data_IF_500110577614
#
_entry.id   IF_500110577614
#
_cell.length_a   1.000
_cell.length_b   1.000
_cell.length_c   1.000
_cell.angle_alpha   90.00
_cell.angle_beta   90.00
_cell.angle_gamma   90.00
#
_symmetry.space_group_name_H-M   'P 1'
#
loop_
_entity.id
_entity.type
_entity.pdbx_description
1 polymer ?
#
# COMPACT_ATOMS: atom_id res chain seq x y z
N UNK A 1 -21.37 21.43 -45.77
CA UNK A 1 -21.05 19.80 -46.33
C UNK A 1 -21.56 18.86 -45.03
N UNK A 2 -22.85 18.81 -46.00
CA UNK A 2 -23.97 17.45 -45.25
C UNK A 2 -23.18 16.03 -45.58
N UNK A 3 -23.59 15.41 -44.58
CA UNK A 3 -23.51 13.84 -45.39
C UNK A 3 -24.23 13.33 -44.34
N UNK A 4 -25.39 12.62 -45.13
CA UNK A 4 -26.34 12.00 -44.93
C UNK A 4 -26.73 10.38 -44.12
N UNK A 5 -27.77 10.41 -43.05
CA UNK A 5 -28.01 8.80 -42.40
C UNK A 5 -28.47 8.04 -43.56
N UNK A 6 -27.97 7.10 -43.27
CA UNK A 6 -28.55 5.36 -43.94
C UNK A 6 -29.17 4.13 -42.72
N UNK A 7 -30.52 4.63 -43.03
CA UNK A 7 -31.15 3.53 -42.20
C UNK A 7 -31.12 2.51 -42.70
N UNK A 8 -31.16 1.01 -42.01
CA UNK A 8 -31.53 0.01 -42.97
C UNK A 8 -32.54 -0.73 -41.74
N UNK A 9 -33.42 -1.12 -41.87
CA UNK A 9 -35.05 -2.13 -41.33
C UNK A 9 -34.36 -3.74 -40.90
N UNK A 10 -34.64 -4.14 -40.57
CA UNK A 10 -34.72 -5.56 -39.40
C UNK A 10 -35.30 -6.79 -40.41
N UNK A 11 -34.56 -8.05 -40.31
CA UNK A 11 -35.42 -9.06 -40.51
C UNK A 11 -35.55 -9.83 -39.68
N UNK A 12 -36.61 -10.30 -39.48
CA UNK A 12 -37.81 -11.49 -39.17
C UNK A 12 -37.16 -12.92 -39.12
N UNK A 13 -37.45 -13.50 -38.32
CA UNK A 13 -37.23 -14.83 -38.32
C UNK A 13 -37.85 -15.61 -37.20
N UNK A 14 -38.88 -16.03 -37.53
CA UNK A 14 -39.54 -17.50 -37.27
C UNK A 14 -39.64 -18.48 -36.45
N UNK A 15 -40.65 -18.30 -35.56
CA UNK A 15 -40.76 -19.64 -34.43
C UNK A 15 -40.75 -20.97 -35.09
N UNK A 16 -40.39 -21.64 -34.76
CA UNK A 16 -40.66 -23.35 -34.60
C UNK A 16 -40.92 -23.99 -33.32
N UNK A 17 -42.38 -24.28 -33.15
CA UNK A 17 -42.60 -24.86 -32.24
C UNK A 17 -42.86 -26.74 -31.80
N UNK A 18 -42.26 -27.27 -31.74
CA UNK A 18 -42.38 -28.56 -31.36
C UNK A 18 -43.02 -29.13 -30.34
N UNK A 19 -43.88 -29.43 -30.14
CA UNK A 19 -44.68 -30.27 -28.98
C UNK A 19 -44.28 -32.12 -29.10
N UNK A 20 -43.58 -32.26 -27.55
CA UNK A 20 -43.79 -33.40 -27.91
C UNK A 20 -44.61 -34.02 -26.17
N UNK A 21 -44.96 -35.19 -26.26
CA UNK A 21 -45.93 -35.75 -25.59
C UNK A 21 -45.66 -36.17 -24.06
N UNK A 22 -46.55 -36.16 -23.26
CA UNK A 22 -46.53 -36.66 -22.24
C UNK A 22 -46.12 -38.35 -21.56
N UNK A 23 -45.29 -39.12 -21.08
CA UNK A 23 -45.30 -40.29 -21.09
C UNK A 23 -44.95 -40.18 -18.98
N UNK A 24 -46.20 -40.51 -18.30
CA UNK A 24 -46.47 -40.54 -16.93
C UNK A 24 -45.85 -41.32 -16.72
N UNK A 25 -44.49 -42.26 -16.47
CA UNK A 25 -44.54 -43.24 -15.11
C UNK A 25 -43.99 -42.74 -13.93
N UNK A 26 -45.29 -43.42 -12.57
CA UNK A 26 -44.74 -43.19 -11.39
C UNK A 26 -43.88 -44.42 -10.91
N UNK A 27 -42.91 -44.10 -10.45
CA UNK A 27 -41.90 -44.73 -9.55
C UNK A 27 -41.97 -44.32 -8.55
N UNK A 28 -42.48 -44.89 -7.48
CA UNK A 28 -42.50 -44.78 -5.94
C UNK A 28 -41.54 -44.93 -5.56
N UNK A 29 -40.52 -44.28 -4.97
CA UNK A 29 -39.38 -44.76 -4.29
C UNK A 29 -39.96 -44.45 -2.63
N UNK A 30 -39.50 -45.07 -2.05
CA UNK A 30 -39.08 -45.16 -0.45
C UNK A 30 -38.77 -44.05 -0.26
N UNK A 31 -38.81 -43.20 0.64
CA UNK A 31 -38.07 -41.81 1.41
C UNK A 31 -37.86 -42.44 2.86
N UNK A 32 -36.32 -43.21 2.58
CA UNK A 32 -35.90 -43.05 3.92
C UNK A 32 -34.96 -42.06 4.35
N UNK A 33 -35.85 -41.50 5.20
CA UNK A 33 -35.82 -40.51 5.94
C UNK A 33 -34.41 -40.34 7.07
N UNK A 34 -32.94 -40.15 6.42
CA UNK A 34 -32.04 -40.01 7.20
C UNK A 34 -32.02 -38.82 7.73
N UNK A 35 -31.86 -38.66 8.96
CA UNK A 35 -31.24 -37.86 9.89
C UNK A 35 -30.40 -36.65 9.62
N UNK A 36 -29.99 -35.69 9.69
CA UNK A 36 -29.29 -34.61 9.42
C UNK A 36 -27.64 -34.82 10.47
N UNK A 37 -26.78 -35.74 9.96
CA UNK A 37 -25.82 -35.83 11.47
C UNK A 37 -25.34 -34.16 11.43
N UNK A 38 -24.93 -34.30 13.08
CA UNK A 38 -24.42 -32.81 13.51
C UNK A 38 -23.43 -32.29 12.34
N UNK A 39 -24.26 -31.05 12.08
CA UNK A 39 -22.93 -30.45 11.72
C UNK A 39 -21.80 -29.72 12.97
N UNK A 40 -20.96 -30.29 12.99
CA UNK A 40 -19.31 -30.20 13.83
C UNK A 40 -19.01 -28.71 13.52
N UNK A 41 -19.46 -27.77 13.89
CA UNK A 41 -18.85 -26.14 13.74
C UNK A 41 -17.44 -26.02 14.05
N UNK A 42 -16.66 -26.51 12.92
CA UNK A 42 -15.22 -26.74 13.52
C UNK A 42 -15.39 -24.76 14.05
N UNK A 43 -14.50 -24.66 15.03
CA UNK A 43 -13.87 -23.54 15.76
C UNK A 43 -13.56 -22.50 14.79
N UNK A 44 -14.10 -21.79 14.43
CA UNK A 44 -13.75 -20.28 13.58
C UNK A 44 -12.95 -19.70 14.51
N UNK A 45 -11.34 -19.50 14.51
CA UNK A 45 -10.70 -19.31 14.86
C UNK A 45 -10.52 -17.32 15.14
N UNK A 46 -11.42 -17.20 15.50
CA UNK A 46 -11.83 -15.47 16.17
C UNK A 46 -10.48 -14.83 16.00
N UNK A 47 -9.70 -15.27 15.40
CA UNK A 47 -8.96 -13.59 15.21
C UNK A 47 -9.64 -12.78 14.59
N UNK A 48 -9.99 -11.56 15.01
CA UNK A 48 -10.19 -10.66 14.67
C UNK A 48 -9.00 -10.23 14.01
N UNK A 49 -9.70 -10.31 12.41
CA UNK A 49 -8.81 -9.25 11.50
C UNK A 49 -8.63 -7.84 11.60
N UNK A 50 -7.88 -6.91 11.50
CA UNK A 50 -7.88 -5.26 11.20
C UNK A 50 -8.83 -5.03 10.57
N UNK A 51 -9.75 -3.87 10.38
CA UNK A 51 -10.41 -3.19 10.05
C UNK A 51 -10.36 -2.22 9.18
N UNK A 52 -10.97 -2.05 7.46
CA UNK A 52 -10.74 -1.26 6.77
C UNK A 52 -11.55 0.17 7.11
N UNK A 53 -10.75 1.43 7.76
CA UNK A 53 -12.40 1.79 7.98
C UNK A 53 -13.18 2.98 7.17
N UNK A 54 -12.40 3.09 6.11
CA UNK A 54 -13.28 3.01 4.52
C UNK A 54 -14.37 2.33 4.14
N UNK A 55 -14.43 1.29 4.73
CA UNK A 55 -15.51 -0.16 4.41
C UNK A 55 -16.38 0.04 5.52
N UNK A 56 -16.46 0.95 6.44
CA UNK A 56 -17.48 0.82 7.65
C UNK A 56 -18.22 2.20 7.48
N UNK A 57 -19.37 2.05 8.16
CA UNK A 57 -20.55 3.37 8.53
C UNK A 57 -20.26 3.84 9.38
N UNK A 58 -20.32 5.50 9.90
CA UNK A 58 -20.13 5.97 10.79
C UNK A 58 -19.96 5.63 12.05
N UNK A 59 -21.50 4.53 12.19
CA UNK A 59 -21.84 4.42 13.40
C UNK A 59 -20.73 2.90 13.83
N UNK A 60 -20.38 2.21 12.93
CA UNK A 60 -19.73 1.25 12.98
C UNK A 60 -18.13 1.46 13.25
N UNK A 61 -17.53 3.09 12.78
CA UNK A 61 -16.52 3.39 13.22
C UNK A 61 -16.14 3.75 14.38
N UNK A 62 -17.63 4.90 15.10
CA UNK A 62 -17.86 4.82 16.48
C UNK A 62 -17.71 3.95 17.40
N UNK A 63 -17.96 2.78 16.84
CA UNK A 63 -17.53 1.76 17.66
C UNK A 63 -16.21 0.67 17.85
N UNK A 64 -15.64 1.35 16.74
CA UNK A 64 -14.13 0.84 16.79
C UNK A 64 -12.94 1.71 16.81
N UNK A 65 -13.29 2.63 17.07
CA UNK A 65 -12.29 3.55 17.24
C UNK A 65 -12.31 4.29 18.83
N UNK A 66 -11.46 3.45 19.14
CA UNK A 66 -11.59 3.14 20.76
C UNK A 66 -10.56 3.86 21.68
N UNK A 67 -9.77 3.98 22.85
CA UNK A 67 -8.38 4.86 23.11
C UNK A 67 -7.35 3.54 22.98
N UNK A 68 -7.79 2.32 22.67
CA UNK A 68 -7.00 0.82 22.81
C UNK A 68 -6.70 0.94 21.15
N UNK A 69 -7.25 1.31 20.50
CA UNK A 69 -7.05 1.33 19.21
C UNK A 69 -6.00 1.81 18.23
N UNK A 70 -5.42 0.94 17.80
CA UNK A 70 -4.11 1.61 17.05
C UNK A 70 -4.45 1.88 15.29
N UNK A 71 -4.50 2.79 14.94
CA UNK A 71 -4.63 3.53 13.63
C UNK A 71 -4.01 3.19 12.91
N UNK A 72 -3.17 1.92 11.73
CA UNK A 72 -2.55 2.10 10.14
C UNK A 72 -2.75 2.91 9.17
N UNK A 73 -2.04 4.19 8.75
CA UNK A 73 -2.47 4.65 7.43
C UNK A 73 -1.18 4.56 6.59
N UNK A 74 -1.48 3.57 5.65
CA UNK A 74 -0.29 3.85 4.54
C UNK A 74 -0.20 5.16 3.58
N UNK A 75 1.17 5.29 3.42
CA UNK A 75 1.89 6.86 2.64
C UNK A 75 2.87 6.17 1.74
N UNK A 76 2.16 5.93 0.60
CA UNK A 76 2.92 5.78 -1.09
C UNK A 76 2.41 6.94 -1.76
N UNK A 77 3.60 7.43 -3.05
CA UNK A 77 3.44 8.28 -3.48
C UNK A 77 2.44 7.47 -4.76
N UNK A 78 1.39 7.60 -5.80
CA UNK A 78 1.13 7.74 -6.80
C UNK A 78 1.54 8.45 -7.93
N UNK A 79 2.02 9.29 -8.23
CA UNK A 79 2.66 9.72 -9.23
C UNK A 79 3.91 10.82 -8.63
N UNK A 80 5.60 9.74 -8.69
CA UNK A 80 6.57 9.92 -8.35
C UNK A 80 7.38 8.97 -9.11
N UNK A 81 8.48 9.39 -9.73
CA UNK A 81 9.06 8.92 -10.54
C UNK A 81 10.30 7.48 -10.06
N UNK A 82 10.51 6.74 -10.50
CA UNK A 82 11.22 5.05 -10.08
C UNK A 82 12.07 4.69 -11.31
N UNK A 83 12.63 5.63 -11.80
CA UNK A 83 13.61 5.44 -13.24
C UNK A 83 12.90 4.83 -14.27
N UNK A 84 13.25 4.32 -15.26
CA UNK A 84 12.51 4.13 -16.65
C UNK A 84 11.97 2.86 -16.51
N UNK A 85 12.32 1.94 -15.91
CA UNK A 85 11.95 0.53 -15.54
C UNK A 85 10.64 0.38 -14.99
N UNK A 86 10.03 1.41 -13.39
CA UNK A 86 9.33 0.95 -12.61
C UNK A 86 8.36 2.36 -12.97
N UNK A 87 6.65 1.95 -12.45
CA UNK A 87 5.81 3.19 -13.05
C UNK A 87 6.09 4.43 -11.87
N UNK A 88 5.39 5.40 -11.90
CA UNK A 88 5.09 6.58 -11.00
C UNK A 88 4.17 6.50 -9.87
N UNK A 89 3.41 5.17 -9.64
CA UNK A 89 2.59 4.81 -8.55
C UNK A 89 3.47 3.41 -8.26
N UNK A 90 4.80 3.27 -8.12
CA UNK A 90 5.25 2.48 -7.14
C UNK A 90 5.05 2.12 -5.82
N UNK A 91 5.65 3.37 -5.41
CA UNK A 91 5.30 3.86 -3.83
C UNK A 91 4.18 3.36 -3.13
N UNK A 92 3.08 3.65 -4.25
CA UNK A 92 1.74 3.55 -3.80
C UNK A 92 1.29 2.20 -3.73
N UNK A 93 1.71 1.12 -5.35
CA UNK A 93 1.82 -0.21 -5.43
C UNK A 93 2.24 -0.78 -3.64
N UNK A 94 3.47 -0.77 -3.91
CA UNK A 94 4.48 -1.42 -2.53
C UNK A 94 3.33 -0.79 -0.94
N UNK A 95 2.59 0.03 -1.06
CA UNK A 95 2.23 1.01 0.08
C UNK A 95 0.78 -0.25 0.89
N UNK A 96 -0.14 -0.42 -0.44
CA UNK A 96 -1.08 -1.07 -1.13
C UNK A 96 -0.73 -2.67 -0.30
N UNK A 97 0.36 -3.46 -1.03
CA UNK A 97 0.36 -4.27 -0.93
C UNK A 97 1.17 -4.91 0.68
N UNK A 98 1.64 -3.98 1.04
CA UNK A 98 1.76 -3.44 2.91
C UNK A 98 0.64 -3.72 3.77
N UNK A 99 -0.20 -2.82 3.36
CA UNK A 99 -1.36 -2.09 3.75
C UNK A 99 -2.15 -3.63 4.23
N UNK A 100 -2.39 -4.11 2.97
CA UNK A 100 -3.05 -5.52 2.67
C UNK A 100 -2.41 -6.46 3.73
N UNK A 101 -0.84 -6.94 3.80
CA UNK A 101 -0.32 -7.35 5.07
C UNK A 101 -0.47 -7.17 6.21
N UNK A 102 -0.68 -5.90 6.79
CA UNK A 102 -0.96 -5.65 7.85
C UNK A 102 -2.87 -6.32 8.13
N UNK A 103 -3.56 -5.41 7.23
CA UNK A 103 -4.82 -6.25 7.38
C UNK A 103 -5.02 -8.06 7.43
N UNK A 104 -4.30 -8.81 7.02
CA UNK A 104 -3.90 -10.32 7.18
C UNK A 104 -3.90 -10.25 8.46
N UNK A 105 -2.65 -10.01 9.08
CA UNK A 105 -1.83 -10.16 10.61
C UNK A 105 -1.82 -9.68 11.49
N UNK A 106 -2.36 -8.38 11.58
CA UNK A 106 -2.25 -7.40 12.89
C UNK A 106 -2.77 -7.34 13.72
N UNK A 107 -2.51 -7.21 14.45
CA UNK A 107 -3.57 -8.03 16.35
C UNK A 107 -4.32 -6.81 16.58
N UNK A 108 -5.09 -7.59 17.25
CA UNK A 108 -6.71 -6.77 17.46
C UNK A 108 -6.94 -5.77 17.50
N UNK A 109 -7.77 -4.76 17.78
CA UNK A 109 -7.85 -3.00 17.76
C UNK A 109 -7.10 -2.99 16.75
N UNK A 110 -6.71 -3.16 15.63
CA UNK A 110 -5.99 -2.09 14.61
C UNK A 110 -7.35 -2.17 13.55
N UNK A 111 -7.35 -0.99 13.10
CA UNK A 111 -7.83 -0.20 11.88
C UNK A 111 -7.02 0.39 10.91
N UNK A 112 -7.28 -0.13 9.78
CA UNK A 112 -6.57 0.75 8.64
C UNK A 112 -7.34 1.83 8.12
N UNK A 113 -6.70 3.11 7.78
CA UNK A 113 -7.00 4.33 7.26
C UNK A 113 -6.97 4.14 5.71
N UNK A 114 -7.76 4.82 4.91
CA UNK A 114 -7.11 5.42 3.54
C UNK A 114 -6.01 5.71 3.40
N UNK A 115 -4.76 5.34 2.17
CA UNK A 115 -3.79 5.56 2.09
C UNK A 115 -3.81 7.34 1.78
N UNK A 116 -2.48 7.65 2.01
CA UNK A 116 -2.01 8.93 1.82
C UNK A 116 -0.94 8.81 0.31
N UNK A 117 -1.33 9.58 -0.90
CA UNK A 117 -0.51 9.16 -2.14
C UNK A 117 -0.29 10.94 -1.73
N UNK A 118 -0.25 11.47 -1.77
CA UNK A 118 0.83 12.79 -1.73
C UNK A 118 1.40 13.22 -0.69
N UNK A 119 2.66 13.46 -0.75
CA UNK A 119 3.44 13.83 0.47
C UNK A 119 4.88 15.21 -0.07
N UNK A 120 5.81 14.82 0.48
CA UNK A 120 7.12 15.79 0.14
C UNK A 120 8.33 14.88 -0.69
N UNK A 121 8.19 14.85 -1.57
CA UNK A 121 9.29 14.16 -2.98
C UNK A 121 10.11 15.44 -3.77
N UNK A 122 10.63 16.19 -2.94
CA UNK A 122 11.40 17.32 -3.74
C UNK A 122 12.31 16.94 -4.66
N UNK A 123 12.94 16.06 -4.23
CA UNK A 123 14.30 15.52 -5.11
C UNK A 123 13.94 14.57 -6.84
N UNK A 124 12.67 14.72 -6.92
CA UNK A 124 11.96 14.31 -8.17
C UNK A 124 11.28 14.88 -9.02
N UNK A 125 11.15 16.25 -8.57
CA UNK A 125 10.49 17.37 -9.16
C UNK A 125 11.04 17.40 -10.91
N UNK A 126 12.78 17.22 -11.17
CA UNK A 126 12.67 17.33 -12.65
C UNK A 126 12.48 16.21 -13.68
N UNK A 127 11.60 15.10 -13.06
CA UNK A 127 11.07 13.74 -13.46
C UNK A 127 9.86 14.09 -14.07
N UNK A 128 9.25 14.33 -15.52
CA UNK A 128 7.72 14.32 -15.45
C UNK A 128 6.92 13.56 -15.00
N UNK A 129 5.98 13.97 -14.24
CA UNK A 129 5.21 13.41 -13.48
C UNK A 129 5.18 13.17 -12.40
N UNK A 130 6.25 13.45 -11.57
CA UNK A 130 6.60 13.59 -10.43
C UNK A 130 5.68 14.94 -10.15
N UNK A 131 5.28 14.61 -8.46
CA UNK A 131 4.52 15.55 -7.85
C UNK A 131 5.34 15.62 -6.39
N UNK A 132 5.26 17.00 -5.77
CA UNK A 132 5.83 16.90 -4.36
C UNK A 132 4.77 18.27 -3.88
N UNK A 133 4.30 18.05 -2.29
CA UNK A 133 4.46 19.18 -1.42
C UNK A 133 5.22 19.70 -0.84
N UNK A 134 4.95 20.86 -0.05
CA UNK A 134 6.01 21.31 0.80
C UNK A 134 6.11 20.21 1.91
N UNK A 135 7.36 20.56 2.85
CA UNK A 135 7.73 19.42 3.91
C UNK A 135 6.28 20.23 5.18
N UNK A 136 6.27 21.60 5.01
CA UNK A 136 5.02 22.01 5.87
C UNK A 136 3.31 21.58 5.76
N UNK A 137 3.43 21.60 4.08
CA UNK A 137 2.26 20.97 3.64
C UNK A 137 2.08 19.70 3.92
N UNK A 138 3.05 18.89 3.69
CA UNK A 138 3.00 17.12 4.58
C UNK A 138 2.99 16.91 5.51
N UNK A 139 3.67 17.84 6.51
CA UNK A 139 3.17 17.70 8.02
C UNK A 139 2.03 18.05 8.28
N UNK A 140 1.32 19.34 7.93
CA UNK A 140 -0.10 19.44 8.00
C UNK A 140 -1.01 18.66 7.79
N UNK A 141 -1.22 18.17 6.66
CA UNK A 141 -1.81 16.83 6.13
C UNK A 141 -1.36 15.77 7.05
N UNK A 142 -0.99 15.13 7.60
CA UNK A 142 -0.48 14.51 8.47
C UNK A 142 -1.24 14.78 9.77
N UNK A 143 -0.80 15.37 9.81
CA UNK A 143 -1.28 15.99 11.34
C UNK A 143 -2.58 16.02 11.26
N UNK A 144 -2.95 16.69 10.31
CA UNK A 144 -4.65 17.76 10.73
C UNK A 144 -5.84 15.61 10.29
N UNK A 145 -5.14 14.91 9.47
CA UNK A 145 -5.78 13.77 9.67
C UNK A 145 -5.77 12.65 10.64
N UNK A 146 -4.56 12.63 11.73
CA UNK A 146 -4.54 12.16 13.06
C UNK A 146 -5.00 12.69 13.40
N UNK A 147 -5.05 14.12 13.88
CA UNK A 147 -5.98 14.60 15.00
C UNK A 147 -7.81 14.66 14.83
N UNK A 148 -8.41 14.56 13.69
CA UNK A 148 -9.18 14.12 13.34
C UNK A 148 -9.90 12.56 13.73
N UNK A 149 -8.95 11.65 13.71
CA UNK A 149 -9.18 10.16 13.94
C UNK A 149 -8.83 10.17 15.24
N UNK A 150 -7.84 10.95 15.83
CA UNK A 150 -7.79 11.31 17.21
C UNK A 150 -9.21 11.75 18.13
N UNK A 151 -9.57 12.62 17.53
CA UNK A 151 -10.89 13.10 18.12
C UNK A 151 -12.11 11.85 18.72
N UNK A 152 -12.23 11.00 17.73
CA UNK A 152 -12.70 9.70 18.38
C UNK A 152 -12.33 8.78 19.41
N UNK A 153 -10.98 9.08 19.98
CA UNK A 153 -10.49 7.91 20.99
C UNK A 153 -9.07 7.31 20.57
N UNK A 154 -8.59 6.75 19.47
CA UNK A 154 -7.24 6.88 19.35
C UNK A 154 -6.04 7.47 19.56
N UNK A 155 -5.23 7.46 20.54
CA UNK A 155 -3.94 8.09 20.45
C UNK A 155 -2.28 7.02 19.96
N UNK A 156 -2.68 6.25 19.39
CA UNK A 156 -1.29 5.50 18.57
C UNK A 156 -1.98 4.70 17.20
N UNK A 157 -0.58 5.47 16.54
CA UNK A 157 -0.90 5.98 15.16
C UNK A 157 0.36 5.58 14.55
N UNK A 158 -0.08 4.82 13.52
CA UNK A 158 1.10 4.08 12.55
C UNK A 158 1.39 4.42 11.18
N UNK A 159 2.43 5.27 10.38
CA UNK A 159 2.52 5.66 9.21
C UNK A 159 3.18 4.20 8.43
N UNK A 160 2.79 3.57 7.54
CA UNK A 160 3.21 2.55 6.62
C UNK A 160 4.06 3.55 5.36
N UNK A 161 5.21 4.15 5.89
CA UNK A 161 5.84 5.13 5.01
C UNK A 161 6.68 4.27 3.89
N UNK A 162 6.51 4.60 2.79
CA UNK A 162 7.26 3.80 1.45
C UNK A 162 8.61 4.69 0.89
N UNK A 163 8.77 5.86 1.84
CA UNK A 163 9.74 6.74 1.10
C UNK A 163 10.57 7.24 2.22
N UNK A 164 12.07 7.55 1.57
CA UNK A 164 13.01 7.96 2.77
C UNK A 164 12.60 10.00 2.86
N UNK A 165 12.34 10.45 1.82
CA UNK A 165 12.16 11.91 1.55
C UNK A 165 10.55 12.27 2.44
N UNK A 166 9.89 11.51 3.19
CA UNK A 166 8.78 11.45 3.70
C UNK A 166 8.88 11.34 5.40
N UNK A 167 10.21 11.00 5.38
CA UNK A 167 10.39 11.11 7.06
C UNK A 167 10.95 12.04 7.80
N UNK A 168 11.22 13.31 7.27
CA UNK A 168 11.17 14.83 7.23
C UNK A 168 10.08 15.15 7.69
N UNK A 169 9.17 15.04 6.96
CA UNK A 169 7.89 15.76 7.85
C UNK A 169 7.20 14.71 8.84
N UNK A 170 6.77 13.65 8.82
CA UNK A 170 6.75 12.73 9.34
C UNK A 170 7.58 12.47 10.55
N UNK A 171 8.78 13.28 10.98
CA UNK A 171 9.45 13.05 12.30
C UNK A 171 8.74 14.58 13.14
N UNK A 172 8.53 15.68 12.26
CA UNK A 172 8.05 17.11 12.67
C UNK A 172 6.68 16.57 13.03
N UNK A 173 5.27 15.75 12.37
CA UNK A 173 4.47 15.54 12.92
C UNK A 173 4.32 14.88 14.08
N UNK A 174 5.37 13.78 13.90
CA UNK A 174 5.32 13.05 15.67
C UNK A 174 5.81 14.24 16.93
N UNK A 175 6.72 14.78 16.64
CA UNK A 175 6.91 15.98 17.32
C UNK A 175 5.77 16.82 17.71
N UNK A 176 5.19 17.04 17.10
CA UNK A 176 3.74 17.99 17.42
C UNK A 176 2.69 16.95 17.99
N UNK A 177 2.53 16.13 17.02
CA UNK A 177 1.15 15.33 17.27
C UNK A 177 1.80 15.02 19.24
N UNK A 178 2.87 14.68 19.81
CA UNK A 178 3.21 14.32 21.05
C UNK A 178 2.78 15.39 22.24
N UNK A 179 2.78 16.69 21.64
CA UNK A 179 2.26 17.71 22.43
C UNK A 179 0.42 17.36 22.90
N UNK A 180 0.05 16.81 22.25
CA UNK A 180 -1.18 16.42 22.24
C UNK A 180 -1.74 14.86 22.67
N UNK A 181 -0.52 14.08 23.77
CA UNK A 181 -0.65 12.95 24.34
C UNK A 181 -0.68 11.81 23.33
N UNK A 182 -0.74 12.60 21.66
CA UNK A 182 -0.69 11.34 20.58
C UNK A 182 0.91 10.57 19.97
N UNK A 183 0.76 9.41 20.32
CA UNK A 183 1.86 8.82 19.32
C UNK A 183 1.72 8.39 18.38
N UNK A 184 3.05 8.90 17.53
CA UNK A 184 2.97 8.55 16.07
C UNK A 184 4.59 7.86 16.32
N UNK A 185 4.09 6.65 15.32
CA UNK A 185 5.47 5.86 14.79
C UNK A 185 5.22 5.39 13.16
N UNK A 186 6.10 5.23 12.69
CA UNK A 186 6.15 5.72 11.14
C UNK A 186 7.39 4.00 10.93
N UNK A 187 7.50 3.65 9.45
CA UNK A 187 8.25 2.75 8.49
C UNK A 187 9.63 3.69 8.85
N UNK A 188 10.41 3.21 8.78
CA UNK A 188 12.04 4.33 8.92
C UNK A 188 12.81 3.01 7.89
N UNK A 189 12.66 3.56 6.19
CA UNK A 189 13.75 2.89 5.52
C UNK A 189 15.25 2.73 5.03
N UNK A 190 15.24 3.96 6.60
CA UNK A 190 17.13 3.86 6.39
C UNK A 190 17.37 3.14 7.92
N UNK A 191 16.86 2.78 8.34
CA UNK A 191 16.97 1.67 9.51
C UNK A 191 17.88 -0.07 8.47
N UNK A 192 19.06 -0.30 9.42
CA UNK A 192 19.62 -1.57 8.83
C UNK A 192 18.64 -2.78 8.72
N UNK A 193 18.03 -3.08 7.92
CA UNK A 193 17.99 -5.03 7.99
C UNK A 193 19.11 -5.42 7.35
N UNK A 194 18.78 -6.57 8.26
CA UNK A 194 19.95 -7.71 8.15
C UNK A 194 20.06 -8.69 6.96
N UNK A 195 18.55 -8.73 6.39
CA UNK A 195 18.37 -9.84 5.38
C UNK A 195 18.59 -8.96 3.98
N UNK A 196 18.46 -7.19 3.79
CA UNK A 196 18.99 -6.73 3.03
C UNK A 196 20.36 -6.40 2.33
N UNK A 197 21.11 -6.30 3.75
CA UNK A 197 22.35 -6.47 3.84
C UNK A 197 23.44 -7.34 3.35
N UNK A 198 22.45 -8.69 3.73
CA UNK A 198 22.76 -10.25 3.07
C UNK A 198 22.73 -10.45 1.39
N UNK A 199 21.56 -9.52 0.80
CA UNK A 199 21.18 -9.77 -0.75
C UNK A 199 21.38 -9.01 -1.76
N UNK A 200 21.93 -7.36 -1.14
CA UNK A 200 22.26 -6.18 -1.77
C UNK A 200 23.71 -6.15 -2.29
N UNK A 201 23.50 -6.75 -3.59
CA UNK A 201 25.19 -6.34 -4.31
C UNK A 201 25.28 -5.38 -4.48
N UNK A 202 24.73 -4.05 -5.11
CA UNK A 202 25.36 -3.00 -5.47
C UNK A 202 24.95 -1.71 -3.90
N UNK A 203 25.40 -0.31 -4.34
CA UNK A 203 24.77 0.68 -3.38
C UNK A 203 23.60 1.05 -4.08
N UNK A 204 23.31 1.85 -3.87
CA UNK A 204 21.87 2.74 -4.38
C UNK A 204 20.85 3.39 -3.14
N UNK A 205 19.68 3.72 -3.61
CA UNK A 205 18.51 3.84 -2.80
C UNK A 205 17.62 4.79 -3.25
N UNK A 206 17.20 4.69 -4.76
CA UNK A 206 16.30 4.99 -5.65
C UNK A 206 15.75 3.91 -6.87
N UNK A 207 15.16 3.55 -6.99
CA UNK A 207 14.92 2.63 -8.28
C UNK A 207 15.85 1.65 -8.25
N UNK A 208 16.49 1.68 -7.02
CA UNK A 208 17.68 0.37 -7.33
C UNK A 208 17.77 -0.97 -7.22
N UNK A 209 18.51 -2.13 -7.03
CA UNK A 209 18.54 -3.32 -7.12
C UNK A 209 17.42 -3.90 -6.11
N UNK A 210 16.99 -3.23 -4.96
CA UNK A 210 16.36 -4.03 -3.72
C UNK A 210 15.27 -3.47 -4.18
N UNK A 211 14.72 -1.83 -4.13
CA UNK A 211 13.03 -1.65 -4.53
C UNK A 211 13.07 -2.31 -5.71
N UNK A 212 13.55 -2.50 -7.12
CA UNK A 212 13.31 -3.06 -8.04
C UNK A 212 12.97 -4.57 -7.96
N UNK A 213 13.63 -5.44 -6.85
CA UNK A 213 13.23 -6.76 -6.26
C UNK A 213 12.19 -6.70 -5.74
N UNK A 214 11.90 -6.01 -5.00
CA UNK A 214 10.62 -5.87 -4.09
C UNK A 214 9.11 -5.62 -4.98
N UNK A 215 9.36 -4.92 -6.04
CA UNK A 215 8.41 -4.56 -7.11
C UNK A 215 8.20 -5.99 -8.17
N UNK A 216 9.06 -6.50 -8.42
CA UNK A 216 9.24 -7.90 -8.51
C UNK A 216 8.74 -9.01 -8.19
N UNK A 217 8.83 -9.05 -6.59
CA UNK A 217 7.74 -9.65 -5.97
C UNK A 217 6.58 -9.25 -5.76
N UNK A 218 5.95 -7.68 -5.49
CA UNK A 218 5.18 -7.39 -5.40
C UNK A 218 3.67 -7.26 -6.60
N UNK A 219 4.64 -6.89 -7.64
CA UNK A 219 3.72 -6.30 -8.75
C UNK A 219 4.37 -6.16 -9.80
N UNK A 220 5.13 -7.81 -10.17
CA UNK A 220 6.03 -8.19 -11.53
C UNK A 220 5.35 -7.37 -12.81
N UNK A 221 3.89 -7.01 -12.90
CA UNK A 221 3.61 -6.35 -14.27
C UNK A 221 3.77 -5.08 -14.16
N UNK A 222 4.50 -4.76 -13.22
CA UNK A 222 4.60 -2.69 -12.97
C UNK A 222 6.10 -2.44 -13.37
N UNK A 223 6.77 -3.78 -13.84
CA UNK A 223 8.33 -3.61 -13.58
C UNK A 223 8.70 -4.03 -15.47
N UNK A 224 9.45 -2.86 -15.98
CA UNK A 224 9.78 -3.14 -17.28
C UNK A 224 11.21 -3.65 -17.52
N UNK A 225 11.68 -4.77 -16.94
CA UNK A 225 13.04 -5.06 -16.64
C UNK A 225 14.18 -4.29 -17.76
N UNK A 226 13.57 -4.82 -18.95
CA UNK A 226 14.33 -4.37 -20.48
C UNK A 226 14.68 -2.95 -20.23
N UNK A 227 14.39 -2.06 -19.13
CA UNK A 227 14.60 -0.60 -19.46
C UNK A 227 15.13 -0.30 -17.84
N UNK A 228 15.71 -0.90 -17.19
CA UNK A 228 16.42 -1.00 -16.35
C UNK A 228 17.76 -1.04 -16.66
N UNK A 229 18.40 0.45 -15.82
CA UNK A 229 20.19 0.66 -16.81
C UNK A 229 20.63 0.78 -15.19
N UNK A 230 21.73 0.64 -14.74
CA UNK A 230 22.99 1.17 -13.99
C UNK A 230 22.83 2.78 -14.19
N UNK A 231 22.53 2.91 -12.93
CA UNK A 231 22.77 4.35 -13.12
C UNK A 231 23.06 4.98 -11.36
N UNK A 232 24.40 4.81 -11.25
CA UNK A 232 25.32 4.95 -9.56
C UNK A 232 26.41 5.82 -10.03
N UNK A 233 25.91 7.25 -10.01
CA UNK A 233 26.79 8.53 -10.10
C UNK A 233 27.21 8.74 -8.92
N UNK A 234 28.28 9.55 -8.38
CA UNK A 234 28.34 10.04 -7.43
C UNK A 234 27.46 10.57 -6.51
N UNK A 235 27.36 10.53 -5.07
CA UNK A 235 26.25 10.93 -4.46
C UNK A 235 26.56 12.42 -4.13
N UNK A 236 25.82 13.02 -4.58
CA UNK A 236 25.65 14.69 -4.20
C UNK A 236 24.81 15.39 -3.72
N UNK A 237 24.86 16.44 -2.52
CA UNK A 237 23.71 17.07 -1.70
C UNK A 237 22.90 17.55 -2.66
N UNK A 238 21.26 17.28 -2.56
CA UNK A 238 20.72 17.20 -3.41
C UNK A 238 19.56 16.52 -4.17
N UNK A 239 18.88 16.74 -4.70
CA UNK A 239 17.92 15.94 -5.35
C UNK A 239 18.69 15.10 -6.54
N UNK A 240 17.61 14.17 -7.31
CA UNK A 240 18.14 13.83 -8.63
C UNK A 240 18.04 14.80 -9.61
N UNK A 241 18.99 14.81 -10.36
CA UNK A 241 18.78 15.80 -11.64
C UNK A 241 19.68 15.10 -12.95
N UNK A 242 18.84 15.44 -13.94
CA UNK A 242 18.79 15.26 -15.18
C UNK A 242 19.99 15.76 -16.06
N UNK A 243 20.30 17.02 -15.37
CA UNK A 243 21.46 17.98 -15.69
C UNK A 243 22.94 17.56 -15.56
N UNK A 244 23.33 17.40 -16.36
CA UNK A 244 25.30 16.94 -15.86
C UNK A 244 25.72 18.10 -15.39
N UNK A 245 25.06 19.30 -15.41
CA UNK A 245 25.89 20.54 -14.60
C UNK A 245 24.55 21.10 -12.82
N UNK A 246 23.74 20.35 -13.23
CA UNK A 246 22.82 20.84 -12.31
C UNK A 246 23.53 20.19 -11.37
N UNK A 247 22.48 21.13 -9.72
CA UNK A 247 22.84 20.63 -8.50
C UNK A 247 21.85 19.23 -8.14
N UNK A 248 23.14 18.88 -7.21
CA UNK A 248 22.48 17.42 -6.79
C UNK A 248 23.12 16.12 -7.86
N UNK A 249 22.58 15.05 -7.46
CA UNK A 249 23.23 13.56 -8.04
C UNK A 249 22.34 13.46 -9.69
N UNK A 250 23.37 13.73 -10.24
CA UNK A 250 23.03 13.22 -11.73
C UNK A 250 22.66 12.04 -12.22
N UNK A 251 21.61 11.82 -12.53
CA UNK A 251 20.75 10.93 -12.84
C UNK A 251 20.03 11.21 -14.03
N UNK A 252 20.50 10.62 -15.52
CA UNK A 252 19.95 10.65 -16.73
C UNK A 252 18.34 9.45 -16.64
N UNK A 253 18.26 8.49 -15.90
CA UNK A 253 17.19 7.10 -15.86
C UNK A 253 16.39 7.89 -14.52
N UNK A 254 16.80 8.76 -13.82
CA UNK A 254 15.57 9.03 -12.51
C UNK A 254 15.89 7.72 -11.73
N UNK A 255 16.94 6.73 -11.73
CA UNK A 255 17.21 5.79 -10.75
C UNK A 255 18.75 6.21 -10.11
N UNK A 256 18.82 5.60 -8.74
CA UNK A 256 20.15 5.81 -8.10
C UNK A 256 20.57 4.31 -7.83
N UNK A 257 21.41 4.00 -8.34
CA UNK A 257 21.60 2.18 -7.80
C UNK A 257 21.63 1.72 -9.56
N UNK A 258 21.88 -0.12 -9.10
CA UNK A 258 21.52 -0.78 -10.40
C UNK A 258 20.78 -1.69 -10.04
N UNK A 259 19.76 -1.47 -10.59
CA UNK A 259 18.22 -1.98 -10.77
C UNK A 259 18.17 -3.61 -12.36
N UNK A 260 19.66 -3.68 -12.50
CA UNK A 260 19.66 -4.53 -13.21
C UNK A 260 20.14 -5.77 -12.86
N UNK A 261 20.54 -5.55 -11.18
CA UNK A 261 20.67 -7.23 -10.15
C UNK A 261 19.86 -7.29 -10.00
N UNK A 262 18.32 -7.10 -9.84
CA UNK A 262 17.10 -7.16 -9.42
C UNK A 262 16.66 -8.33 -9.67
N UNK A 263 16.25 -9.37 -8.02
CA UNK A 263 15.60 -10.35 -8.26
C UNK A 263 14.35 -10.62 -7.86
N UNK A 264 13.11 -11.59 -7.86
CA UNK A 264 12.39 -11.84 -7.25
C UNK A 264 11.93 -12.11 -5.93
N UNK A 265 13.21 -13.00 -5.66
CA UNK A 265 14.02 -13.73 -4.75
C UNK A 265 14.68 -12.54 -3.68
N UNK A 266 15.28 -11.99 -3.97
CA UNK A 266 15.73 -10.92 -3.39
C UNK A 266 14.01 -9.78 -2.89
N UNK A 267 13.67 -9.75 -3.53
CA UNK A 267 12.31 -8.84 -3.22
C UNK A 267 11.24 -9.57 -1.94
N UNK A 268 11.41 -10.61 -2.31
CA UNK A 268 10.55 -11.61 -1.26
C UNK A 268 10.99 -11.58 0.01
N UNK A 269 12.51 -11.87 -0.34
CA UNK A 269 13.37 -11.80 1.14
C UNK A 269 13.01 -10.49 2.23
N UNK A 270 13.62 -9.39 1.70
CA UNK A 270 13.38 -8.15 2.06
C UNK A 270 12.12 -7.39 2.17
N UNK A 271 10.94 -8.00 1.35
CA UNK A 271 9.71 -7.35 1.33
C UNK A 271 8.85 -8.37 2.91
N UNK A 272 9.30 -9.54 3.12
CA UNK A 272 8.90 -10.07 4.23
C UNK A 272 9.79 -10.06 5.37
N UNK A 273 11.02 -9.54 5.48
CA UNK A 273 11.39 -9.20 6.43
C UNK A 273 10.50 -7.48 6.72
N UNK A 274 10.38 -6.86 5.95
CA UNK A 274 10.02 -5.68 6.29
C UNK A 274 8.53 -5.46 6.78
N UNK A 275 7.88 -6.86 6.34
CA UNK A 275 6.63 -6.93 6.89
C UNK A 275 6.32 -7.35 8.44
N UNK A 276 7.32 -8.11 8.59
CA UNK A 276 7.64 -8.84 9.94
C UNK A 276 8.56 -7.50 10.98
N UNK A 277 9.32 -6.54 10.58
CA UNK A 277 9.19 -5.44 11.16
C UNK A 277 8.32 -4.47 11.31
N UNK A 278 7.49 -4.28 10.80
CA UNK A 278 6.41 -3.55 10.67
C UNK A 278 5.29 -3.62 11.66
N UNK A 279 4.79 -5.56 11.63
CA UNK A 279 3.97 -6.00 12.50
C UNK A 279 4.24 -5.70 14.08
N UNK A 280 5.90 -5.79 14.42
CA UNK A 280 6.74 -6.03 15.43
C UNK A 280 6.32 -4.26 15.86
N UNK A 281 6.64 -3.84 15.28
CA UNK A 281 6.12 -2.06 15.44
C UNK A 281 5.05 -1.83 15.99
N UNK A 282 4.15 -2.32 15.29
CA UNK A 282 2.42 -2.39 15.70
C UNK A 282 2.16 -2.19 17.11
N UNK A 283 3.02 -3.98 17.34
CA UNK A 283 2.64 -4.75 18.27
C UNK A 283 3.65 -3.68 19.44
N UNK A 284 4.70 -3.30 19.15
CA UNK A 284 5.31 -2.41 19.98
C UNK A 284 4.32 -1.36 20.48
N UNK A 285 3.92 -0.61 19.19
CA UNK A 285 3.14 0.46 19.66
C UNK A 285 1.68 0.48 20.17
N UNK A 286 1.45 -0.69 19.94
CA UNK A 286 -0.26 -0.88 20.84
C UNK A 286 -0.14 -0.96 23.00
N UNK A 287 1.59 -1.58 22.96
CA UNK A 287 1.81 -1.32 24.38
C UNK A 287 2.38 0.07 24.64
N UNK A 288 2.50 0.82 23.76
CA UNK A 288 3.04 2.02 24.32
C UNK A 288 2.04 2.70 24.90
N UNK A 289 2.25 3.51 26.37
CA UNK A 289 1.90 3.98 26.87
C UNK A 289 1.50 5.65 26.74
N UNK A 290 0.48 6.48 26.01
CA UNK A 290 0.31 7.59 25.53
C UNK A 290 0.35 8.85 26.85
N UNK A 291 1.41 9.66 26.29
CA UNK A 291 1.82 10.66 27.58
C UNK A 291 0.61 11.30 27.56
N UNK A 292 -0.23 11.93 28.98
CA UNK A 292 -1.49 12.61 29.30
C UNK A 292 -1.03 13.90 28.46
N UNK A 293 -2.09 14.62 27.85
CA UNK A 293 -2.04 15.51 27.58
C UNK A 293 -1.70 16.64 28.60
N UNK A 294 -1.06 17.44 28.61
CA UNK A 294 -1.32 18.64 29.24
C UNK A 294 -2.15 19.78 29.47
#
# INVERSE_FOLDING_TARGET
MTFELASRHPEKLALHSVAWCLSLLAVATLSSAQSPAPVVSTPQSTHASALLLETLSWDEAERVLTPETVVVIALGAESKEHGRHLQLNNDFLMAEYLKKRVLDAAPQNTVVAPTINYSFYPAFLEYPGSTSLSVDTARAMITDIIHSLAHYGPRRFYILNTGISTLRPLAQAATDLAKDGIVLRYTDLTKDDPVEKRVRQSGGTHADEIETSMMLYIAPESVRMKKAARDLNPNQPGGLTRDPQGKGTYSPTGAWGDPTLATREKGQAVTESLVATILKDIEDLRQAVPSPSK
#
